data_IF_821605501076
#
_entry.id   IF_821605501076
#
_cell.length_a   1.000
_cell.length_b   1.000
_cell.length_c   1.000
_cell.angle_alpha   90.00
_cell.angle_beta   90.00
_cell.angle_gamma   90.00
#
_symmetry.space_group_name_H-M   'P 1'
#
loop_
_entity.id
_entity.type
_entity.pdbx_description
1 polymer ?
#
# COMPACT_ATOMS: atom_id res chain seq x y z
N UNK A 1 21.03 15.15 -49.68
CA UNK A 1 19.71 14.73 -48.56
C UNK A 1 19.20 13.68 -49.41
N UNK A 2 19.21 12.41 -49.30
CA UNK A 2 18.78 10.95 -49.81
C UNK A 2 16.86 11.22 -49.61
N UNK A 3 15.96 10.93 -50.22
CA UNK A 3 14.59 10.60 -49.72
C UNK A 3 14.04 10.36 -48.36
N UNK A 4 14.70 9.18 -48.02
CA UNK A 4 14.99 8.35 -47.13
C UNK A 4 14.94 9.41 -45.61
N UNK A 5 16.03 10.03 -45.70
CA UNK A 5 16.31 11.18 -44.79
C UNK A 5 15.28 12.33 -44.67
N UNK A 6 14.84 12.59 -45.56
CA UNK A 6 13.56 13.63 -45.62
C UNK A 6 12.40 12.42 -44.68
N UNK A 7 12.07 11.72 -44.86
CA UNK A 7 11.34 10.83 -44.29
C UNK A 7 11.18 10.73 -43.12
N UNK A 8 12.69 10.44 -42.38
CA UNK A 8 12.96 10.51 -41.23
C UNK A 8 13.06 11.10 -40.25
N UNK A 9 13.04 12.70 -40.99
CA UNK A 9 12.94 13.86 -40.49
C UNK A 9 11.70 14.25 -39.96
N UNK A 10 10.69 14.26 -41.29
CA UNK A 10 9.44 14.35 -41.01
C UNK A 10 8.65 13.71 -40.07
N UNK A 11 9.28 12.27 -39.97
CA UNK A 11 8.30 11.63 -38.74
C UNK A 11 8.99 12.32 -37.46
N UNK A 12 10.44 12.63 -37.49
CA UNK A 12 11.14 13.26 -36.03
C UNK A 12 10.00 14.51 -35.73
N UNK A 13 9.72 15.04 -36.27
CA UNK A 13 9.00 16.29 -36.49
C UNK A 13 7.52 16.05 -36.04
N UNK A 14 7.06 15.10 -36.62
CA UNK A 14 5.74 14.56 -36.08
C UNK A 14 5.26 14.00 -35.05
N UNK A 15 6.56 13.47 -34.13
CA UNK A 15 6.28 12.80 -32.97
C UNK A 15 7.14 13.83 -31.98
N UNK A 16 7.76 15.08 -32.19
CA UNK A 16 7.61 16.33 -31.43
C UNK A 16 6.85 17.28 -31.53
N UNK A 17 5.97 17.18 -32.34
CA UNK A 17 4.61 17.89 -31.99
C UNK A 17 3.51 17.22 -31.03
N UNK A 18 3.94 15.88 -30.91
CA UNK A 18 3.07 15.20 -30.17
C UNK A 18 3.04 15.39 -28.37
N UNK A 19 4.41 15.74 -28.27
CA UNK A 19 4.66 15.85 -27.13
C UNK A 19 4.80 17.56 -26.45
N UNK A 20 4.20 19.01 -27.15
CA UNK A 20 4.38 20.00 -26.74
C UNK A 20 2.67 20.26 -26.77
N UNK A 21 2.06 19.37 -26.61
CA UNK A 21 0.23 19.80 -26.28
C UNK A 21 0.24 19.55 -25.38
N UNK A 22 0.57 19.98 -23.86
CA UNK A 22 0.07 20.27 -22.79
C UNK A 22 0.54 20.86 -21.87
N UNK A 23 0.41 22.05 -22.05
CA UNK A 23 0.94 22.88 -20.91
C UNK A 23 -0.55 23.77 -20.92
N UNK A 24 -1.56 23.63 -20.34
CA UNK A 24 -2.87 24.38 -19.68
C UNK A 24 -2.03 24.92 -18.45
N UNK A 25 -1.58 26.42 -19.07
CA UNK A 25 -1.48 26.81 -17.82
C UNK A 25 -2.62 28.32 -17.63
N UNK A 26 -3.49 28.03 -17.07
CA UNK A 26 -4.71 28.80 -16.57
C UNK A 26 -5.71 27.87 -15.64
N UNK A 27 -5.40 28.22 -14.09
CA UNK A 27 -6.31 28.08 -13.43
C UNK A 27 -6.03 29.24 -12.11
N UNK A 28 -7.07 30.05 -11.98
CA UNK A 28 -6.93 31.59 -11.21
C UNK A 28 -6.54 30.98 -9.63
N UNK A 29 -5.52 31.99 -8.89
CA UNK A 29 -5.55 31.68 -7.47
C UNK A 29 -6.92 32.85 -6.56
N UNK A 30 -7.39 31.86 -6.44
CA UNK A 30 -8.15 31.69 -6.05
C UNK A 30 -7.96 31.57 -3.88
N UNK A 31 -7.04 32.76 -3.48
CA UNK A 31 -6.77 32.38 -2.19
C UNK A 31 -8.55 32.81 -1.16
N UNK A 32 -9.14 31.40 -1.45
CA UNK A 32 -9.96 31.89 0.01
C UNK A 32 -9.54 31.06 1.18
N UNK A 33 -9.38 31.74 1.91
CA UNK A 33 -9.01 31.73 3.19
C UNK A 33 -9.40 30.20 3.64
N UNK A 34 -9.21 29.58 4.39
CA UNK A 34 -9.44 28.25 4.86
C UNK A 34 -10.69 28.52 5.81
N UNK A 35 -11.62 28.28 5.16
CA UNK A 35 -13.57 28.36 6.06
C UNK A 35 -12.80 27.14 7.10
N UNK A 36 -13.14 27.65 8.87
CA UNK A 36 -12.79 26.44 9.73
C UNK A 36 -13.99 25.40 9.26
N UNK A 37 -13.18 24.56 8.47
CA UNK A 37 -14.43 23.09 8.48
C UNK A 37 -14.76 22.82 9.81
N UNK A 38 -15.84 23.41 10.75
CA UNK A 38 -16.79 23.37 11.38
C UNK A 38 -17.42 21.62 11.02
N UNK A 39 -17.09 20.65 10.63
CA UNK A 39 -17.70 19.13 10.02
C UNK A 39 -17.05 18.63 11.41
N UNK A 40 -17.37 18.38 11.91
CA UNK A 40 -17.08 17.01 13.11
C UNK A 40 -16.37 16.57 12.17
N UNK A 41 -15.39 16.16 12.18
CA UNK A 41 -14.50 14.77 11.98
C UNK A 41 -14.78 13.16 12.64
N UNK A 42 -15.49 12.52 12.12
CA UNK A 42 -15.87 11.10 13.56
C UNK A 42 -14.37 11.00 13.78
N UNK A 43 -14.14 11.09 15.58
CA UNK A 43 -13.07 10.83 16.47
C UNK A 43 -12.08 9.34 15.38
N UNK A 44 -10.66 10.28 15.05
CA UNK A 44 -10.25 9.42 14.35
C UNK A 44 -9.81 7.62 15.15
N UNK A 45 -10.13 7.82 16.86
CA UNK A 45 -10.01 6.34 17.02
C UNK A 45 -11.03 5.78 16.52
N UNK A 46 -12.05 5.88 15.72
CA UNK A 46 -13.27 5.04 15.52
C UNK A 46 -13.12 4.62 14.14
N UNK A 47 -12.30 4.97 13.46
CA UNK A 47 -12.21 5.19 11.98
C UNK A 47 -11.31 3.61 11.47
N UNK A 48 -11.72 2.60 11.44
CA UNK A 48 -11.63 1.43 10.59
C UNK A 48 -10.91 2.08 9.43
N UNK A 49 -9.64 1.12 9.12
CA UNK A 49 -9.19 1.30 7.90
C UNK A 49 -9.54 0.06 7.18
N UNK A 50 -10.17 -0.19 6.10
CA UNK A 50 -11.08 -1.24 5.69
C UNK A 50 -9.55 -2.04 4.98
N UNK A 51 -9.31 -3.12 5.07
CA UNK A 51 -8.09 -3.90 4.74
C UNK A 51 -6.76 -3.83 5.71
N UNK A 52 -6.64 -2.78 6.29
CA UNK A 52 -5.49 -2.71 7.22
C UNK A 52 -5.37 -3.91 7.72
N UNK A 53 -3.91 -4.49 7.56
CA UNK A 53 -3.69 -5.66 7.86
C UNK A 53 -3.38 -5.99 9.43
N UNK A 54 -4.19 -6.90 9.85
CA UNK A 54 -4.55 -7.21 11.65
C UNK A 54 -2.44 -6.95 11.99
N UNK A 55 -2.98 -6.16 13.15
CA UNK A 55 -1.33 -6.27 13.60
C UNK A 55 -1.12 -7.57 14.55
N UNK A 56 0.30 -8.10 14.68
CA UNK A 56 0.67 -9.13 15.61
C UNK A 56 0.74 -9.22 17.03
N UNK A 57 0.40 -9.93 17.62
CA UNK A 57 0.64 -9.73 19.07
C UNK A 57 1.93 -9.77 19.85
N UNK A 58 2.73 -9.20 20.71
CA UNK A 58 3.18 -9.05 20.95
C UNK A 58 4.21 -10.26 21.05
N UNK A 59 3.92 -11.35 21.53
CA UNK A 59 4.21 -12.71 21.97
C UNK A 59 5.05 -13.24 20.62
N UNK A 60 4.69 -12.97 19.03
CA UNK A 60 4.84 -13.17 17.96
C UNK A 60 5.85 -12.45 17.39
N UNK A 61 7.00 -11.73 18.28
CA UNK A 61 8.10 -10.99 18.02
C UNK A 61 9.34 -12.25 17.71
N UNK A 62 9.34 -13.07 17.62
CA UNK A 62 10.25 -13.86 17.62
C UNK A 62 10.00 -14.40 16.79
N UNK A 63 8.50 -14.84 16.06
CA UNK A 63 8.18 -16.35 15.49
C UNK A 63 8.66 -15.55 14.17
N UNK A 64 9.33 -13.93 13.61
CA UNK A 64 9.78 -13.94 11.95
C UNK A 64 10.85 -14.29 11.91
N UNK A 65 11.71 -15.61 11.56
CA UNK A 65 12.77 -15.84 10.81
C UNK A 65 13.11 -15.08 9.40
N UNK A 66 14.06 -14.28 9.16
CA UNK A 66 14.35 -14.01 8.24
C UNK A 66 15.36 -14.30 6.70
N UNK A 67 15.24 -15.75 7.21
CA UNK A 67 16.18 -16.65 6.48
C UNK A 67 14.61 -17.68 5.41
N UNK A 68 14.06 -18.06 6.82
CA UNK A 68 12.45 -18.75 6.42
C UNK A 68 11.51 -18.24 5.43
N UNK A 69 11.27 -16.93 6.00
CA UNK A 69 10.72 -15.51 5.31
C UNK A 69 9.08 -16.24 6.10
N UNK A 70 8.38 -16.28 5.30
CA UNK A 70 6.45 -16.83 5.29
C UNK A 70 6.50 -18.12 5.96
N UNK A 71 7.50 -18.99 5.84
CA UNK A 71 7.81 -20.12 6.22
C UNK A 71 7.86 -20.42 7.68
N UNK A 72 8.57 -19.10 8.30
CA UNK A 72 8.47 -19.21 9.88
C UNK A 72 6.98 -18.79 10.25
N UNK A 73 6.14 -18.54 9.99
CA UNK A 73 4.88 -18.29 9.84
C UNK A 73 4.20 -18.81 9.68
N UNK A 74 3.76 -19.75 8.53
CA UNK A 74 3.21 -20.12 8.25
C UNK A 74 2.96 -21.95 8.60
N UNK A 75 4.30 -21.97 9.61
CA UNK A 75 3.99 -23.02 10.69
C UNK A 75 2.79 -23.50 11.60
N UNK A 76 2.02 -21.94 11.71
CA UNK A 76 0.97 -22.09 12.43
C UNK A 76 -0.11 -21.70 11.30
N UNK A 77 0.21 -20.29 10.49
CA UNK A 77 -1.21 -19.70 9.86
C UNK A 77 -0.94 -20.82 8.26
N UNK A 78 -0.48 -21.89 8.14
CA UNK A 78 -1.09 -23.17 7.11
C UNK A 78 -1.63 -23.77 8.00
N UNK A 79 -1.64 -24.54 9.13
CA UNK A 79 -1.99 -25.58 9.79
C UNK A 79 -3.28 -25.10 10.67
N UNK A 80 -4.59 -26.02 10.77
CA UNK A 80 -5.79 -25.49 11.51
C UNK A 80 -5.72 -26.34 12.59
N UNK A 81 -4.97 -27.06 13.08
CA UNK A 81 -4.81 -27.77 14.01
C UNK A 81 -4.25 -27.06 15.41
N UNK A 82 -3.55 -26.22 15.08
CA UNK A 82 -2.75 -24.84 15.65
C UNK A 82 -3.77 -23.49 16.32
N UNK A 83 -4.81 -23.81 15.62
CA UNK A 83 -6.16 -22.88 15.90
C UNK A 83 -5.32 -21.41 15.34
N UNK A 84 -4.73 -20.89 14.92
CA UNK A 84 -4.37 -20.01 14.14
C UNK A 84 -5.19 -19.39 12.97
N UNK A 85 -5.63 -18.18 12.87
CA UNK A 85 -6.12 -18.09 11.71
C UNK A 85 -5.36 -18.01 10.15
N UNK A 86 -6.12 -18.93 9.06
CA UNK A 86 -5.23 -19.25 7.94
C UNK A 86 -5.60 -17.68 7.17
N UNK A 87 -4.44 -17.79 6.08
CA UNK A 87 -4.55 -16.54 5.49
C UNK A 87 -5.17 -16.59 4.43
N UNK A 88 -6.22 -15.00 4.00
CA UNK A 88 -7.23 -14.87 3.38
C UNK A 88 -6.49 -14.88 1.77
N UNK A 89 -7.32 -14.91 0.93
CA UNK A 89 -6.97 -15.22 -0.22
C UNK A 89 -6.12 -14.23 -1.09
N UNK A 90 -6.21 -13.01 -0.80
CA UNK A 90 -5.77 -11.96 -0.85
C UNK A 90 -4.14 -11.60 -0.42
N UNK A 91 -3.57 -12.63 -0.21
CA UNK A 91 -2.08 -13.15 0.69
C UNK A 91 -1.65 -13.77 -0.66
N UNK A 92 -2.15 -14.35 -1.70
CA UNK A 92 -1.51 -15.25 -2.85
C UNK A 92 -1.80 -14.63 -4.23
N UNK A 93 -0.59 -14.82 -5.36
CA UNK A 93 -0.91 -14.47 -6.26
C UNK A 93 -2.30 -14.26 -7.08
N UNK A 94 -2.92 -15.77 -7.11
CA UNK A 94 -4.19 -15.80 -7.72
C UNK A 94 -5.37 -15.78 -6.93
N UNK A 95 -5.57 -15.59 -5.93
CA UNK A 95 -6.68 -14.98 -4.93
C UNK A 95 -6.48 -17.14 -4.55
N UNK A 96 -6.22 -17.76 -4.61
CA UNK A 96 -6.27 -19.20 -4.71
C UNK A 96 -5.32 -19.49 -3.28
N UNK A 97 -6.26 -19.98 -2.30
CA UNK A 97 -5.67 -20.24 -0.78
C UNK A 97 -4.75 -21.30 -0.92
N UNK A 98 -3.99 -21.75 -0.68
CA UNK A 98 -2.71 -22.77 -0.51
C UNK A 98 -2.00 -22.72 -1.82
N UNK A 99 -1.61 -21.35 -2.53
CA UNK A 99 -1.54 -21.09 -3.83
C UNK A 99 0.24 -20.50 -3.58
N UNK A 100 0.67 -19.92 -4.57
CA UNK A 100 2.15 -19.39 -4.45
C UNK A 100 1.67 -17.86 -3.76
N UNK A 101 2.12 -17.61 -2.25
CA UNK A 101 2.25 -16.62 -1.84
C UNK A 101 2.69 -15.26 -2.40
N UNK A 102 2.19 -14.22 -2.55
CA UNK A 102 3.04 -13.05 -3.15
C UNK A 102 3.49 -11.78 -2.01
N UNK A 103 3.04 -11.80 -0.66
CA UNK A 103 3.50 -11.48 0.57
C UNK A 103 4.03 -12.01 1.03
N UNK A 104 5.91 -12.50 0.96
CA UNK A 104 6.19 -13.39 1.49
C UNK A 104 6.82 -12.96 2.47
N UNK A 105 6.80 -12.03 2.85
CA UNK A 105 7.68 -11.08 3.97
C UNK A 105 6.50 -10.77 4.54
N UNK A 106 5.89 -11.16 6.18
CA UNK A 106 4.50 -10.56 6.44
C UNK A 106 4.64 -9.73 7.53
N UNK A 107 6.29 -9.34 8.18
CA UNK A 107 6.41 -8.24 8.83
C UNK A 107 6.25 -6.91 8.45
N UNK A 108 6.33 -7.11 7.43
CA UNK A 108 6.41 -5.39 6.49
C UNK A 108 4.85 -5.00 6.17
N UNK A 109 3.91 -5.46 7.00
CA UNK A 109 2.30 -5.34 6.75
C UNK A 109 1.74 -5.58 7.94
N UNK A 110 1.93 -6.70 8.83
CA UNK A 110 1.72 -6.84 9.94
C UNK A 110 2.61 -6.33 11.08
N UNK A 111 2.09 -5.03 11.49
CA UNK A 111 3.29 -4.71 12.70
C UNK A 111 3.19 -4.98 13.70
N UNK A 112 4.17 -5.21 15.20
CA UNK A 112 4.03 -5.85 16.06
C UNK A 112 2.61 -4.86 17.57
N UNK A 113 2.07 -5.49 17.78
CA UNK A 113 1.02 -4.93 18.86
C UNK A 113 2.42 -4.79 20.30
N UNK A 114 2.20 -3.08 20.64
CA UNK A 114 3.06 -2.42 21.59
C UNK A 114 1.44 -2.40 22.66
N UNK A 115 2.19 -2.98 24.14
CA UNK A 115 1.64 -2.74 25.33
C UNK A 115 1.76 -1.46 25.78
N UNK A 116 1.77 0.01 25.26
CA UNK A 116 2.29 0.83 25.71
C UNK A 116 0.90 2.02 24.68
N UNK A 117 0.11 3.07 25.41
CA UNK A 117 -0.75 3.83 25.01
C UNK A 117 -0.21 4.46 23.66
N UNK A 118 -0.90 5.54 22.76
CA UNK A 118 -0.23 5.97 21.81
C UNK A 118 0.26 6.94 22.36
N UNK A 119 1.37 7.88 22.13
CA UNK A 119 1.85 9.11 22.42
C UNK A 119 0.83 9.98 22.82
N UNK A 120 -0.44 10.25 22.12
CA UNK A 120 -1.70 11.07 21.55
C UNK A 120 -2.78 10.80 22.90
N UNK A 121 -3.53 11.30 23.40
CA UNK A 121 -4.74 11.49 23.49
C UNK A 121 -4.29 10.16 24.92
N UNK A 122 -3.60 10.04 26.05
CA UNK A 122 -3.15 9.17 27.01
C UNK A 122 -3.89 9.09 28.43
N UNK A 123 -4.64 10.76 28.42
CA UNK A 123 -5.01 11.25 29.37
C UNK A 123 -6.38 11.41 29.34
N UNK A 124 -7.61 11.27 28.41
CA UNK A 124 -8.39 11.11 28.52
C UNK A 124 -9.31 9.79 28.57
#
# INVERSE_FOLDING_TARGET
MTSKSLLYISILFAMLFLFVGCTDDSAPDEEGEPTPMSLERPDAASMDLPGAPPPQPTDHVDRWDPELRQDSCLVCHNNPATGAKELPADHYYNEEVGGVIFRDNCVQCHAEQIDDKPGFNRDN
#
